data_IF_341168530702
#
_entry.id   IF_341168530702
#
_cell.length_a   1.000
_cell.length_b   1.000
_cell.length_c   1.000
_cell.angle_alpha   90.00
_cell.angle_beta   90.00
_cell.angle_gamma   90.00
#
_symmetry.space_group_name_H-M   'P 1'
#
loop_
_entity.id
_entity.type
_entity.pdbx_description
1 polymer ?
#
# COMPACT_ATOMS: atom_id res chain seq x y z
N UNK A 1 10.55 10.21 7.83
CA UNK A 1 9.17 10.41 8.37
C UNK A 1 8.71 9.23 9.04
N UNK A 2 8.23 7.95 7.67
CA UNK A 2 7.85 6.91 8.09
C UNK A 2 8.20 6.09 9.04
N UNK A 3 9.61 5.84 9.00
CA UNK A 3 10.21 4.92 9.79
C UNK A 3 10.20 5.69 10.97
N UNK A 4 10.61 6.94 11.35
CA UNK A 4 10.18 7.86 12.31
C UNK A 4 9.29 7.84 13.37
N UNK A 5 8.24 7.76 12.79
CA UNK A 5 6.56 7.70 13.20
C UNK A 5 6.60 6.59 13.65
N UNK A 6 6.77 5.34 13.16
CA UNK A 6 6.88 3.56 13.47
C UNK A 6 7.50 3.46 14.53
N UNK A 7 8.93 4.20 14.52
CA UNK A 7 10.00 4.26 15.51
C UNK A 7 9.29 4.79 17.27
N UNK A 8 8.98 5.99 16.84
CA UNK A 8 8.13 6.63 18.05
C UNK A 8 6.79 6.08 18.36
N UNK A 9 6.13 5.20 17.46
CA UNK A 9 4.89 4.27 17.94
C UNK A 9 5.42 2.96 18.72
N UNK A 10 6.33 2.38 18.26
CA UNK A 10 6.89 1.23 18.82
C UNK A 10 7.41 2.07 20.66
N UNK A 11 8.14 2.92 20.93
CA UNK A 11 8.34 3.46 22.04
C UNK A 11 7.58 4.29 22.92
N UNK A 12 6.55 4.63 22.10
CA UNK A 12 5.29 5.34 23.27
C UNK A 12 4.16 3.63 23.27
N UNK A 13 4.18 2.72 22.61
CA UNK A 13 3.38 1.48 23.10
C UNK A 13 4.53 1.13 24.32
N UNK A 14 4.98 0.90 24.98
CA UNK A 14 5.68 0.84 25.85
C UNK A 14 6.40 -0.24 25.51
N UNK A 15 6.55 -0.86 23.95
CA UNK A 15 6.98 -2.47 23.68
C UNK A 15 7.77 -1.95 22.54
N UNK A 16 9.06 -1.15 22.68
CA UNK A 16 10.45 -1.02 21.44
C UNK A 16 10.36 -2.22 21.07
N UNK A 17 10.38 -3.55 21.20
CA UNK A 17 10.95 -4.91 20.88
C UNK A 17 9.44 -5.28 19.96
N UNK A 18 8.46 -4.57 19.91
CA UNK A 18 7.30 -4.77 19.37
C UNK A 18 7.90 -5.30 17.63
N UNK A 19 7.34 -6.00 17.15
CA UNK A 19 7.65 -6.06 15.72
C UNK A 19 6.41 -5.52 15.10
N UNK A 20 7.08 -4.18 13.87
CA UNK A 20 5.85 -3.58 13.17
C UNK A 20 6.25 -3.49 11.74
N UNK A 21 5.88 -4.47 10.65
CA UNK A 21 6.69 -4.54 9.40
C UNK A 21 6.00 -3.66 8.75
N UNK A 22 7.48 -3.08 8.26
CA UNK A 22 6.74 -1.79 7.44
C UNK A 22 7.23 -2.67 5.53
N UNK A 23 5.62 -2.89 5.36
CA UNK A 23 5.74 -3.34 3.85
C UNK A 23 5.96 -2.13 2.83
N UNK A 24 6.81 -2.34 1.73
CA UNK A 24 6.79 -1.36 0.78
C UNK A 24 6.66 -1.86 -0.59
N UNK A 25 5.65 -1.68 -1.02
CA UNK A 25 5.00 -2.46 -2.50
C UNK A 25 5.48 -1.77 -3.57
N UNK A 26 6.22 -2.26 -4.29
CA UNK A 26 7.26 -1.17 -5.56
C UNK A 26 6.56 -1.48 -6.92
N UNK A 27 6.99 -1.17 -8.19
CA UNK A 27 6.72 -1.64 -8.90
C UNK A 27 7.97 -2.07 -10.00
N UNK A 28 8.06 -3.63 -10.52
CA UNK A 28 9.21 -4.17 -11.41
C UNK A 28 10.11 -2.95 -11.55
N UNK A 29 9.47 -1.87 -12.50
CA UNK A 29 10.62 -0.54 -12.95
C UNK A 29 11.21 -0.46 -11.88
N UNK A 30 10.68 -0.21 -10.85
CA UNK A 30 11.44 0.87 -9.40
C UNK A 30 12.20 0.43 -8.45
N UNK A 31 11.78 -1.21 -8.07
CA UNK A 31 12.01 -2.31 -7.03
C UNK A 31 13.26 -2.14 -6.81
N UNK A 32 14.37 -2.42 -7.46
CA UNK A 32 15.74 -2.28 -7.18
C UNK A 32 16.32 -0.87 -7.06
N UNK A 33 16.25 -0.04 -7.40
CA UNK A 33 16.50 1.92 -6.81
C UNK A 33 16.00 2.01 -5.83
N UNK A 34 14.74 1.63 -5.47
CA UNK A 34 13.84 1.66 -4.16
C UNK A 34 14.68 1.23 -2.73
N UNK A 35 14.46 0.05 -3.22
CA UNK A 35 15.85 -0.98 -2.29
C UNK A 35 17.20 -0.67 -2.09
N UNK A 36 18.01 -0.30 -2.71
CA UNK A 36 18.69 0.48 -2.88
C UNK A 36 18.99 1.97 -1.86
N UNK A 37 18.03 2.85 -2.22
CA UNK A 37 17.63 4.06 -1.50
C UNK A 37 17.62 4.07 -0.11
N UNK A 38 16.85 2.41 0.11
CA UNK A 38 16.92 2.44 1.86
C UNK A 38 17.89 2.04 2.10
N UNK A 39 19.01 0.93 1.43
CA UNK A 39 20.23 0.55 2.37
C UNK A 39 21.22 1.62 2.20
N UNK A 40 20.78 2.66 1.30
CA UNK A 40 22.03 4.12 1.18
C UNK A 40 21.76 4.82 2.33
N UNK A 41 20.70 4.67 2.75
CA UNK A 41 20.13 5.36 3.95
C UNK A 41 19.78 4.63 4.91
N UNK A 42 21.15 3.43 5.13
CA UNK A 42 20.54 2.54 6.35
C UNK A 42 19.32 2.53 7.06
N UNK A 43 18.52 2.35 5.78
CA UNK A 43 16.90 2.13 6.24
C UNK A 43 16.15 3.06 7.12
N UNK A 44 16.60 4.07 7.52
CA UNK A 44 16.50 5.43 7.88
C UNK A 44 16.60 5.16 9.84
N UNK A 45 17.22 4.13 10.20
CA UNK A 45 16.96 3.81 11.21
C UNK A 45 15.95 2.81 11.62
N UNK A 46 15.34 2.02 10.74
CA UNK A 46 14.42 1.09 10.94
C UNK A 46 15.00 -0.10 10.79
N UNK A 47 15.01 -1.24 11.93
CA UNK A 47 15.70 -2.50 11.86
C UNK A 47 15.18 -3.07 9.98
N UNK A 48 16.36 -3.39 9.58
CA UNK A 48 16.11 -3.83 8.26
C UNK A 48 15.50 -5.25 7.99
N UNK A 49 15.26 -6.40 9.05
CA UNK A 49 14.41 -7.28 9.50
C UNK A 49 13.05 -7.21 9.18
N UNK A 50 12.76 -5.61 9.35
CA UNK A 50 11.43 -5.50 9.66
C UNK A 50 10.22 -4.89 8.51
N UNK A 51 11.74 -4.27 7.38
CA UNK A 51 11.16 -3.81 5.99
C UNK A 51 11.03 -5.20 5.09
N UNK A 52 9.96 -4.71 4.16
CA UNK A 52 9.84 -5.66 3.36
C UNK A 52 9.56 -5.53 2.05
N UNK A 53 10.19 -5.10 1.10
CA UNK A 53 10.25 -5.00 -0.31
C UNK A 53 9.22 -5.93 -0.86
N UNK A 54 8.52 -5.56 -2.01
CA UNK A 54 8.09 -6.41 -2.76
C UNK A 54 7.07 -5.84 -4.28
N UNK A 55 7.58 -6.42 -5.31
CA UNK A 55 6.88 -5.64 -6.47
C UNK A 55 5.90 -6.35 -6.61
N UNK A 56 4.58 -5.48 -6.80
CA UNK A 56 3.57 -5.64 -7.73
C UNK A 56 3.56 -6.01 -9.26
N UNK A 57 2.38 -6.65 -9.68
CA UNK A 57 2.37 -7.27 -10.76
C UNK A 57 2.57 -6.43 -12.27
N UNK A 58 2.49 -6.63 -13.53
CA UNK A 58 2.13 -5.69 -14.69
C UNK A 58 1.02 -6.25 -15.38
N UNK A 59 0.24 -5.02 -16.15
CA UNK A 59 -0.22 -5.53 -17.16
C UNK A 59 -0.16 -4.80 -18.63
N UNK A 60 -0.26 -6.00 -19.32
CA UNK A 60 -0.03 -5.11 -21.09
C UNK A 60 -1.03 -4.18 -21.36
N UNK A 61 0.12 -3.10 -21.79
CA UNK A 61 -0.78 -2.13 -22.14
C UNK A 61 -1.87 -2.35 -23.87
N UNK A 62 -3.24 -1.80 -23.91
CA UNK A 62 -3.88 -2.37 -25.43
C UNK A 62 -4.27 -1.23 -25.86
N UNK A 63 -4.18 -1.07 -26.92
CA UNK A 63 -5.00 -0.09 -28.20
C UNK A 63 -6.71 -0.16 -27.57
N UNK A 64 -7.28 1.16 -28.19
CA UNK A 64 -8.45 1.01 -28.01
C UNK A 64 -8.93 -0.07 -28.97
N UNK A 65 -8.81 -0.79 -29.90
CA UNK A 65 -8.89 -1.90 -30.76
C UNK A 65 -8.77 -3.35 -29.97
N UNK A 66 -8.27 -3.25 -28.76
CA UNK A 66 -7.71 -4.42 -27.71
C UNK A 66 -6.86 -5.33 -28.32
N UNK A 67 -5.50 -4.17 -29.16
CA UNK A 67 -4.49 -5.21 -29.49
C UNK A 67 -3.18 -4.41 -28.73
N UNK A 68 -2.38 -5.55 -28.77
CA UNK A 68 -1.26 -5.34 -27.83
C UNK A 68 -0.15 -4.04 -28.30
N UNK A 69 0.50 -3.36 -27.61
CA UNK A 69 1.06 -2.07 -27.69
C UNK A 69 2.80 -2.95 -27.49
N UNK A 70 3.17 -2.83 -28.70
CA UNK A 70 4.81 -3.13 -28.35
C UNK A 70 5.43 -2.27 -27.99
N UNK A 71 6.26 -1.51 -26.84
CA UNK A 71 7.14 -0.82 -26.52
C UNK A 71 8.75 -1.05 -27.59
N UNK A 72 8.95 -1.94 -28.08
CA UNK A 72 9.88 -2.50 -28.97
C UNK A 72 9.56 -3.93 -30.17
N UNK A 73 10.44 -3.92 -31.21
CA UNK A 73 9.63 -4.87 -32.17
C UNK A 73 10.06 -6.59 -31.50
N UNK A 74 10.44 -6.40 -30.23
CA UNK A 74 10.70 -7.85 -29.32
C UNK A 74 9.63 -7.42 -27.65
N UNK A 75 9.30 -6.79 -27.68
CA UNK A 75 8.68 -6.52 -26.37
C UNK A 75 7.57 -5.38 -26.02
N UNK A 76 6.73 -6.53 -25.57
CA UNK A 76 5.35 -5.96 -25.19
C UNK A 76 5.41 -4.07 -24.37
N UNK A 77 4.49 -4.05 -24.51
CA UNK A 77 4.64 -2.68 -24.07
C UNK A 77 3.83 -2.99 -22.25
N UNK A 78 4.16 -2.85 -21.04
CA UNK A 78 3.24 -3.20 -20.14
C UNK A 78 3.34 -1.80 -18.64
N UNK A 79 2.99 -1.86 -18.20
CA UNK A 79 1.85 -1.03 -16.67
C UNK A 79 2.18 -1.92 -15.82
N UNK A 80 2.05 -1.11 -14.33
CA UNK A 80 1.64 -1.34 -13.38
C UNK A 80 0.36 -1.81 -13.19
N UNK A 81 0.05 -2.98 -12.86
CA UNK A 81 -1.71 -3.37 -12.51
C UNK A 81 -2.52 -2.74 -11.74
N UNK A 82 -1.85 -1.36 -10.59
CA UNK A 82 -2.95 -0.99 -10.18
C UNK A 82 -2.44 -1.06 -8.90
N UNK A 83 -3.20 -0.18 -7.66
CA UNK A 83 -2.72 -0.54 -6.05
C UNK A 83 -3.23 -1.96 -5.87
N UNK A 84 -4.55 -2.49 -6.39
CA UNK A 84 -5.12 -3.63 -6.15
C UNK A 84 -4.57 -4.72 -6.68
N UNK A 85 -3.16 -4.48 -7.36
CA UNK A 85 -2.29 -5.57 -7.95
C UNK A 85 -1.90 -6.22 -6.02
N UNK A 86 -1.69 -5.34 -5.21
CA UNK A 86 -1.68 -5.71 -3.76
C UNK A 86 -1.60 -7.04 -3.12
N UNK A 87 -2.93 -7.23 -3.69
CA UNK A 87 -3.63 -8.92 -2.91
C UNK A 87 -3.06 -10.05 -3.62
N UNK A 88 -2.14 -9.68 -4.93
CA UNK A 88 -1.91 -11.04 -5.96
C UNK A 88 -0.39 -10.84 -5.53
N UNK A 89 0.35 -9.91 -5.17
CA UNK A 89 1.45 -9.38 -4.94
C UNK A 89 1.62 -9.89 -3.47
N UNK A 90 0.93 -10.02 -2.57
CA UNK A 90 1.39 -10.18 -1.10
C UNK A 90 1.27 -11.95 -1.50
N UNK A 91 0.46 -12.34 -1.98
CA UNK A 91 0.65 -13.87 -2.22
C UNK A 91 1.21 -14.20 -3.05
N UNK A 92 2.02 -13.77 -3.90
CA UNK A 92 2.46 -14.34 -5.12
C UNK A 92 4.60 -14.10 -4.37
N UNK A 93 4.51 -13.43 -4.22
CA UNK A 93 5.97 -13.16 -3.19
C UNK A 93 6.08 -13.66 -1.78
N UNK A 94 5.12 -14.44 -1.77
CA UNK A 94 5.26 -14.85 -0.13
C UNK A 94 4.75 -14.31 0.85
N UNK A 95 4.76 -12.98 1.01
CA UNK A 95 4.89 -11.67 1.88
C UNK A 95 3.37 -12.32 2.55
N UNK A 96 2.19 -12.82 2.45
CA UNK A 96 1.38 -12.97 3.00
C UNK A 96 1.71 -14.10 4.06
N UNK A 97 2.43 -15.51 3.60
CA UNK A 97 2.84 -16.36 4.71
C UNK A 97 3.96 -16.09 5.41
N UNK A 98 4.98 -14.60 5.40
CA UNK A 98 5.59 -14.00 6.09
C UNK A 98 5.11 -13.34 7.31
N UNK A 99 3.92 -12.44 6.85
CA UNK A 99 2.79 -11.79 7.94
C UNK A 99 2.14 -13.27 8.77
N UNK A 100 1.60 -14.05 8.24
CA UNK A 100 1.02 -15.04 8.75
C UNK A 100 2.03 -15.82 10.27
N UNK A 101 3.33 -16.24 9.62
CA UNK A 101 4.30 -16.59 10.78
C UNK A 101 4.60 -15.13 11.73
N UNK A 102 4.34 -14.15 11.27
CA UNK A 102 5.05 -13.32 12.15
C UNK A 102 3.39 -12.99 13.34
N UNK A 103 2.37 -13.62 13.33
CA UNK A 103 1.24 -13.54 13.73
C UNK A 103 0.60 -11.32 13.91
N UNK A 104 0.75 -10.97 12.10
CA UNK A 104 0.36 -10.07 11.57
C UNK A 104 -1.15 -10.24 11.45
N UNK A 105 -1.99 -9.46 12.13
CA UNK A 105 -3.44 -10.09 12.26
C UNK A 105 -4.22 -8.17 11.13
N UNK A 106 -3.57 -7.17 10.83
CA UNK A 106 -4.24 -5.93 10.23
C UNK A 106 -2.92 -5.71 9.53
N UNK A 107 -3.60 -4.83 8.44
CA UNK A 107 -2.76 -3.90 7.76
C UNK A 107 -2.99 -2.63 7.74
N UNK A 108 -2.58 -1.41 8.37
CA UNK A 108 -2.72 -0.43 7.52
C UNK A 108 -1.86 0.23 6.09
N UNK A 109 -2.98 0.60 4.96
CA UNK A 109 -2.25 0.53 3.78
C UNK A 109 -2.75 1.98 3.66
N UNK A 110 -1.74 2.19 2.94
CA UNK A 110 -1.73 4.12 2.57
C UNK A 110 -0.65 4.32 0.88
N UNK A 111 -1.28 5.45 0.80
CA UNK A 111 -0.03 6.05 -0.19
C UNK A 111 1.15 6.74 0.04
N UNK A 112 2.02 6.42 -0.39
CA UNK A 112 3.42 7.26 -0.31
C UNK A 112 3.56 8.60 -0.18
N UNK A 113 2.67 9.05 -1.26
CA UNK A 113 2.44 10.94 -1.16
C UNK A 113 1.66 11.43 0.10
N UNK A 114 1.38 10.94 0.93
CA UNK A 114 0.65 11.64 1.58
C UNK A 114 1.70 11.89 3.49
N UNK A 115 1.84 12.91 3.05
CA UNK A 115 2.74 13.21 3.66
C UNK A 115 2.91 13.19 5.79
N UNK A 116 1.23 13.50 5.88
CA UNK A 116 1.20 13.89 6.89
C UNK A 116 0.05 12.73 7.81
N UNK A 117 0.19 11.60 7.28
CA UNK A 117 -0.42 10.34 7.81
C UNK A 117 0.33 9.85 8.48
N UNK A 118 -0.50 9.13 9.64
CA UNK A 118 0.04 8.39 11.27
C UNK A 118 0.18 7.14 10.65
N UNK A 119 1.08 6.52 9.97
CA UNK A 119 1.36 5.13 9.48
C UNK A 119 1.25 4.73 10.82
N UNK A 120 0.41 3.09 10.99
CA UNK A 120 -0.16 2.31 11.77
C UNK A 120 -0.85 3.48 13.03
N UNK A 121 -1.37 4.04 12.80
CA UNK A 121 -2.59 4.70 13.93
C UNK A 121 -3.26 3.47 14.59
N UNK A 122 -2.92 4.16 15.69
CA UNK A 122 -3.60 2.84 17.14
C UNK A 122 -5.23 3.30 17.04
N UNK A 123 -5.70 4.59 16.54
CA UNK A 123 -6.94 4.60 17.44
C UNK A 123 -7.73 4.64 15.85
N UNK A 124 -7.38 4.57 14.29
CA UNK A 124 -7.99 4.28 13.66
C UNK A 124 -8.12 2.22 13.40
N UNK A 125 -6.71 1.81 13.82
CA UNK A 125 -7.14 -0.14 13.75
C UNK A 125 -7.60 -0.16 14.90
N UNK A 126 -7.39 0.52 16.33
CA UNK A 126 -8.23 0.53 17.44
C UNK A 126 -9.98 0.55 17.62
N UNK A 127 -10.10 1.55 16.08
CA UNK A 127 -11.70 1.57 16.00
C UNK A 127 -12.33 0.28 14.84
N UNK A 128 -11.13 -0.10 14.21
CA UNK A 128 -11.74 -1.04 13.35
C UNK A 128 -11.61 -2.52 14.42
N UNK A 129 -10.92 -2.84 15.02
CA UNK A 129 -10.98 -3.93 15.81
C UNK A 129 -12.16 -3.97 16.66
N UNK A 130 -12.57 -2.74 17.61
CA UNK A 130 -14.03 -2.60 18.21
C UNK A 130 -14.82 -2.82 17.17
N UNK A 131 -14.72 -2.62 16.12
CA UNK A 131 -16.34 -2.95 15.08
C UNK A 131 -15.73 -3.94 14.50
N UNK A 132 -15.17 -4.70 15.07
CA UNK A 132 -15.00 -5.95 14.27
C UNK A 132 -15.01 -5.97 12.73
N UNK A 133 -14.23 -4.39 12.38
CA UNK A 133 -14.30 -4.74 10.98
C UNK A 133 -13.27 -5.42 10.17
N UNK A 134 -13.55 -6.11 9.02
CA UNK A 134 -12.76 -6.30 8.39
C UNK A 134 -11.83 -5.80 6.91
N UNK A 135 -12.39 -4.19 6.78
CA UNK A 135 -11.75 -3.35 6.36
C UNK A 135 -12.29 -2.15 6.92
N UNK A 136 -11.75 -1.28 7.39
CA UNK A 136 -11.71 0.13 7.70
C UNK A 136 -11.09 0.74 6.53
N UNK A 137 -12.10 2.54 5.87
CA UNK A 137 -11.39 3.11 5.09
C UNK A 137 -11.58 4.77 5.65
N UNK A 138 -10.13 4.96 5.86
CA UNK A 138 -9.73 6.59 6.22
C UNK A 138 -10.32 7.61 5.71
N UNK A 139 -11.32 8.30 5.77
CA UNK A 139 -11.51 9.93 4.68
C UNK A 139 -11.51 10.76 5.15
N UNK A 140 -11.58 12.09 4.42
CA UNK A 140 -12.25 13.31 4.99
C UNK A 140 -12.83 13.90 4.42
N UNK A 141 -13.55 15.00 4.17
CA UNK A 141 -14.43 15.65 3.82
C UNK A 141 -14.06 15.92 2.15
N UNK A 142 -14.42 15.92 1.34
CA UNK A 142 -14.38 17.02 0.07
C UNK A 142 -14.40 18.35 0.42
N UNK A 143 -13.38 18.67 -0.71
CA UNK A 143 -12.59 20.41 0.32
C UNK A 143 -14.07 21.00 -0.98
N UNK A 144 -14.49 20.67 -2.15
CA UNK A 144 -15.02 21.04 -2.97
C UNK A 144 -15.41 20.25 -4.25
N UNK A 145 -16.88 20.36 -5.04
CA UNK A 145 -17.32 19.49 -5.67
C UNK A 145 -16.76 19.10 -6.97
N UNK A 146 -15.56 19.75 -7.43
CA UNK A 146 -14.80 19.25 -8.26
C UNK A 146 -13.10 18.63 -8.09
N UNK A 147 -13.17 18.67 -6.68
CA UNK A 147 -12.22 17.90 -5.81
C UNK A 147 -11.97 16.39 -6.96
N UNK A 148 -10.42 16.06 -7.36
CA UNK A 148 -10.32 15.14 -7.78
C UNK A 148 -10.04 14.07 -6.90
N UNK A 149 -10.98 13.05 -6.26
CA UNK A 149 -10.87 11.88 -5.33
C UNK A 149 -11.68 11.30 -5.12
N UNK A 150 -11.87 9.56 -5.12
CA UNK A 150 -12.86 8.94 -4.98
C UNK A 150 -13.53 9.71 -3.80
N UNK A 151 -14.93 8.85 -3.82
CA UNK A 151 -15.79 9.40 -2.83
C UNK A 151 -16.79 7.94 -2.48
N UNK A 152 -16.60 7.51 -1.06
CA UNK A 152 -17.41 6.28 -0.41
C UNK A 152 -18.49 6.82 -0.88
N UNK A 153 -19.38 5.38 -1.60
CA UNK A 153 -20.49 5.61 -1.92
C UNK A 153 -21.37 4.04 -1.81
N UNK A 154 -22.74 3.82 -2.02
CA UNK A 154 -23.10 2.49 -1.75
C UNK A 154 -23.54 2.08 -3.13
N UNK A 155 -23.18 1.21 -3.32
CA UNK A 155 -23.58 0.30 -4.79
C UNK A 155 -24.17 -0.74 -4.73
N UNK A 156 -25.29 -1.33 -4.84
CA UNK A 156 -26.25 -2.09 -4.51
C UNK A 156 -26.16 -3.07 -3.23
N UNK A 157 -26.35 -1.79 -2.38
CA UNK A 157 -26.54 -2.31 -1.06
C UNK A 157 -24.84 -2.50 -0.42
N UNK A 158 -24.18 -2.74 -1.00
CA UNK A 158 -22.31 -2.59 -1.03
C UNK A 158 -21.86 -1.44 -0.43
N UNK A 159 -20.87 -1.26 0.13
CA UNK A 159 -19.94 -0.33 0.18
C UNK A 159 -19.00 -0.41 -0.93
N UNK A 160 -18.57 0.69 -1.44
CA UNK A 160 -18.10 1.03 -2.50
C UNK A 160 -16.99 2.61 -2.91
N UNK A 161 -16.21 1.99 -3.43
CA UNK A 161 -15.33 4.16 -3.98
C UNK A 161 -16.00 3.95 -5.20
N UNK A 162 -16.19 5.27 -5.82
CA UNK A 162 -16.60 5.31 -6.61
C UNK A 162 -15.29 6.52 -7.38
N UNK A 163 -14.28 6.23 -7.88
CA UNK A 163 -13.42 6.82 -8.49
C UNK A 163 -14.13 8.41 -9.22
N UNK A 164 -12.90 9.37 -8.74
CA UNK A 164 -13.41 10.74 -9.71
C UNK A 164 -13.43 10.19 -11.39
N UNK A 165 -12.92 9.67 -12.09
CA UNK A 165 -13.16 9.66 -13.38
C UNK A 165 -14.62 8.57 -13.83
N UNK A 166 -14.39 8.40 -12.91
CA UNK A 166 -16.06 7.52 -13.34
C UNK A 166 -17.40 7.92 -12.61
N UNK A 167 -16.90 9.32 -11.81
CA UNK A 167 -18.36 10.20 -11.41
C UNK A 167 -18.56 11.14 -12.57
#
# INVERSE_FOLDING_TARGET
LFTERLTRLKTLSGKPSARLPFLVMTSPLNHSSVKQFFKDHDFFGYPEEDVVFFPQGTLPALSLDGNLILESKSKVSVSPDGNGGLYYALEKEGVLSKLEAWGVKYLHVFSVDNAILKPADPWFVGYCIEKNAQVGNKVVWKSSWDEKVGVIATKNGKCSVVEYSDL
#
